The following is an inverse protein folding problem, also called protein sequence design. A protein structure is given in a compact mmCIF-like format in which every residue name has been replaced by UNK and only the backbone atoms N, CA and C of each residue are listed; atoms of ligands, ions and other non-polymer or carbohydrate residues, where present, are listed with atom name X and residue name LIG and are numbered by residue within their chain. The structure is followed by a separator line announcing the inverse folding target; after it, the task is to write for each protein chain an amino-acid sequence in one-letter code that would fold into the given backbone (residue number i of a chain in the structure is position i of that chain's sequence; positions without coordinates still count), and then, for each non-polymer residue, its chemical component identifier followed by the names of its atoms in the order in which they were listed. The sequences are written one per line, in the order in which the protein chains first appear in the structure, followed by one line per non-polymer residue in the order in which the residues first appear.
data_IF_934483816328
#
_entry.id   IF_934483816328
#
_cell.length_a   1.000
_cell.length_b   1.000
_cell.length_c   1.000
_cell.angle_alpha   90.00
_cell.angle_beta   90.00
_cell.angle_gamma   90.00
#
_symmetry.space_group_name_H-M   'P 1'
#
loop_
_entity.id
_entity.type
_entity.pdbx_description
1 polymer ?
#
# COMPACT_ATOMS: atom_id res chain seq x y z
N UNK A 1 -32.91 6.34 58.54
CA UNK A 1 -32.75 6.84 57.36
C UNK A 1 -31.02 7.52 57.91
N UNK A 2 -30.36 6.73 57.02
CA UNK A 2 -28.83 7.48 56.69
C UNK A 2 -28.94 8.00 55.59
N UNK A 3 -28.70 9.17 55.85
CA UNK A 3 -28.31 10.52 54.66
C UNK A 3 -27.48 9.89 53.85
N UNK A 4 -27.61 9.84 52.58
CA UNK A 4 -26.68 9.47 51.48
C UNK A 4 -26.01 10.79 50.76
N UNK A 5 -24.84 11.24 51.20
CA UNK A 5 -24.98 12.55 50.59
C UNK A 5 -23.77 12.11 49.46
N UNK A 6 -24.64 12.61 48.35
CA UNK A 6 -24.36 12.48 47.01
C UNK A 6 -23.41 13.96 46.59
N UNK A 7 -22.08 13.81 46.99
CA UNK A 7 -20.69 14.07 46.63
C UNK A 7 -20.88 14.12 45.28
N UNK A 8 -21.34 15.33 44.61
CA UNK A 8 -21.32 15.52 43.40
C UNK A 8 -20.26 16.12 42.83
N UNK A 9 -18.74 15.17 42.73
CA UNK A 9 -17.50 15.48 42.33
C UNK A 9 -17.44 15.08 41.13
N UNK A 10 -17.35 16.56 40.40
CA UNK A 10 -17.10 16.96 39.43
C UNK A 10 -15.95 16.03 38.61
N UNK A 11 -16.37 15.10 37.88
CA UNK A 11 -15.48 14.10 37.49
C UNK A 11 -14.55 14.78 36.17
N UNK A 12 -13.65 15.54 36.12
CA UNK A 12 -13.06 15.72 35.21
C UNK A 12 -12.61 14.87 34.41
N UNK A 13 -13.23 14.15 33.38
CA UNK A 13 -13.20 13.94 32.06
C UNK A 13 -11.84 13.50 31.17
N UNK A 14 -11.08 14.76 31.37
CA UNK A 14 -10.21 14.60 30.58
C UNK A 14 -8.48 14.33 31.42
N UNK A 15 -8.70 13.93 32.50
CA UNK A 15 -7.09 13.24 33.66
C UNK A 15 -7.61 11.75 33.42
N UNK A 16 -8.37 10.99 33.38
CA UNK A 16 -8.27 9.61 33.72
C UNK A 16 -7.90 8.66 31.90
N UNK A 17 -6.87 8.18 32.01
CA UNK A 17 -6.74 7.00 30.96
C UNK A 17 -7.69 6.19 30.68
N UNK A 18 -8.27 6.72 29.07
CA UNK A 18 -9.46 6.36 28.79
C UNK A 18 -8.76 4.71 28.42
N UNK A 19 -8.98 3.91 28.91
CA UNK A 19 -8.38 2.38 28.85
C UNK A 19 -9.23 2.23 27.48
N UNK A 20 -8.84 1.36 26.39
CA UNK A 20 -9.67 1.11 24.77
C UNK A 20 -11.10 1.41 24.93
N UNK A 21 -10.75 2.87 24.47
CA UNK A 21 -12.02 3.33 23.64
C UNK A 21 -11.89 3.38 21.73
N UNK A 22 -12.65 2.48 21.52
CA UNK A 22 -12.59 2.27 20.18
C UNK A 22 -13.06 3.89 19.70
N UNK A 23 -12.15 4.03 18.51
CA UNK A 23 -12.13 5.51 17.98
C UNK A 23 -13.14 5.59 17.15
N UNK A 24 -14.18 6.47 17.09
CA UNK A 24 -15.31 6.57 16.83
C UNK A 24 -15.05 6.97 15.49
N UNK A 25 -16.17 6.65 14.56
CA UNK A 25 -15.79 6.39 12.74
C UNK A 25 -16.48 7.48 12.60
N UNK A 26 -15.45 8.58 11.43
CA UNK A 26 -15.53 9.57 11.71
C UNK A 26 -16.89 10.08 10.73
N UNK A 27 -17.52 11.05 10.87
CA UNK A 27 -18.76 11.39 10.80
C UNK A 27 -18.65 11.52 9.00
N UNK A 28 -19.77 12.23 8.34
CA UNK A 28 -19.66 11.89 6.82
C UNK A 28 -19.19 13.32 6.58
N UNK A 29 -19.30 14.77 7.77
CA UNK A 29 -18.56 16.11 7.70
C UNK A 29 -17.14 15.45 7.38
N UNK A 30 -16.52 15.01 8.32
CA UNK A 30 -14.82 14.88 8.27
C UNK A 30 -14.57 14.21 7.54
N UNK A 31 -15.11 13.20 6.55
CA UNK A 31 -14.68 12.73 5.67
C UNK A 31 -14.50 13.32 5.00
N UNK A 32 -15.49 14.21 4.46
CA UNK A 32 -16.13 15.06 3.37
C UNK A 32 -14.69 16.30 2.91
N UNK A 33 -14.25 17.00 4.60
CA UNK A 33 -13.51 17.48 5.05
C UNK A 33 -11.65 17.23 4.78
N UNK A 34 -11.58 15.86 5.05
CA UNK A 34 -10.31 15.17 5.01
C UNK A 34 -10.27 14.85 3.43
N UNK A 35 -11.03 15.18 2.60
CA UNK A 35 -11.04 14.41 1.18
C UNK A 35 -10.94 16.16 0.36
N UNK A 36 -11.35 17.29 0.68
CA UNK A 36 -10.98 18.09 0.05
C UNK A 36 -9.40 18.90 0.40
N UNK A 37 -9.39 18.50 1.96
CA UNK A 37 -7.74 19.04 2.35
C UNK A 37 -6.64 18.54 1.29
N UNK A 38 -7.33 16.88 0.97
CA UNK A 38 -6.48 16.05 -0.13
C UNK A 38 -6.17 16.35 -1.57
N UNK A 39 -7.54 16.63 -2.06
CA UNK A 39 -7.24 17.43 -2.94
C UNK A 39 -6.66 18.78 -3.39
N UNK A 40 -6.52 19.53 -2.44
CA UNK A 40 -6.29 20.27 -2.57
C UNK A 40 -4.58 20.37 -2.37
N UNK A 41 -3.92 19.57 -1.91
CA UNK A 41 -2.79 18.69 -1.72
C UNK A 41 -1.93 18.09 -3.29
N UNK A 42 -3.11 17.51 -3.81
CA UNK A 42 -2.97 16.69 -4.90
C UNK A 42 -2.83 17.99 -6.01
N UNK A 43 -3.82 19.05 -6.19
CA UNK A 43 -3.59 20.10 -6.99
C UNK A 43 -1.99 21.00 -6.68
N UNK A 44 -1.70 21.35 -5.76
CA UNK A 44 -0.33 22.00 -5.28
C UNK A 44 0.42 21.21 -5.66
N UNK A 45 0.65 19.61 -5.71
CA UNK A 45 1.81 18.75 -5.88
C UNK A 45 1.77 18.66 -7.45
N UNK A 46 1.20 18.48 -8.59
CA UNK A 46 0.62 18.76 -9.56
C UNK A 46 1.30 19.90 -10.33
N UNK A 47 0.69 20.71 -9.49
CA UNK A 47 1.57 22.32 -9.80
C UNK A 47 2.61 22.58 -10.07
N UNK A 48 3.79 22.09 -8.85
CA UNK A 48 4.70 21.66 -8.34
C UNK A 48 5.73 20.56 -9.43
N UNK A 49 5.34 20.01 -9.87
CA UNK A 49 5.64 18.83 -11.00
C UNK A 49 5.58 19.55 -12.28
N UNK A 50 4.48 20.51 -12.43
CA UNK A 50 5.13 21.01 -14.02
C UNK A 50 6.49 21.62 -14.05
N UNK A 51 6.50 22.21 -13.05
CA UNK A 51 7.77 23.39 -13.02
C UNK A 51 8.85 22.38 -13.26
N UNK A 52 9.41 21.17 -13.17
CA UNK A 52 10.43 20.24 -13.24
C UNK A 52 10.51 19.40 -14.77
N UNK A 53 9.87 20.14 -15.70
CA UNK A 53 9.86 18.78 -16.61
C UNK A 53 10.85 19.56 -18.09
N UNK A 54 12.20 19.67 -17.40
CA UNK A 54 13.71 19.55 -18.51
C UNK A 54 13.56 18.53 -19.30
N UNK A 55 13.94 18.06 -19.93
CA UNK A 55 14.21 16.88 -21.03
C UNK A 55 15.37 15.79 -20.88
N UNK A 56 15.20 14.46 -21.11
CA UNK A 56 16.19 13.58 -21.69
C UNK A 56 15.46 12.75 -22.35
N UNK A 57 15.00 12.89 -23.71
CA UNK A 57 14.78 11.64 -24.49
C UNK A 57 15.78 10.69 -24.83
N UNK A 58 16.38 9.79 -24.03
CA UNK A 58 17.21 8.64 -24.46
C UNK A 58 16.88 7.92 -25.28
N UNK A 59 17.63 7.27 -26.86
CA UNK A 59 16.92 6.03 -27.01
C UNK A 59 16.77 4.65 -25.60
N UNK A 60 15.77 4.64 -26.02
CA UNK A 60 14.59 4.08 -24.77
C UNK A 60 15.16 2.55 -24.51
N UNK A 61 16.32 2.00 -24.17
CA UNK A 61 16.41 0.29 -24.13
C UNK A 61 15.32 0.05 -23.44
N UNK A 62 14.89 -1.50 -23.61
CA UNK A 62 13.85 -2.04 -23.63
C UNK A 62 13.85 -2.93 -22.03
N UNK A 63 13.17 -2.38 -21.11
CA UNK A 63 13.35 -2.58 -20.05
C UNK A 63 12.38 -4.56 -19.86
N UNK A 64 12.02 -5.16 -20.74
CA UNK A 64 11.47 -6.16 -20.68
C UNK A 64 12.49 -7.36 -20.93
N UNK A 65 13.46 -6.98 -21.25
CA UNK A 65 14.86 -8.44 -22.14
C UNK A 65 15.70 -8.67 -21.25
N UNK A 66 16.27 -7.41 -20.43
CA UNK A 66 17.09 -7.14 -19.60
C UNK A 66 17.33 -6.14 -18.04
N UNK A 67 17.47 -6.94 -17.19
CA UNK A 67 17.85 -6.45 -16.16
C UNK A 67 18.98 -5.31 -15.42
N UNK A 68 18.99 -4.36 -16.55
CA UNK A 68 20.20 -3.05 -16.46
C UNK A 68 19.45 -2.35 -15.47
N UNK A 69 18.18 -1.90 -15.54
CA UNK A 69 17.23 -1.19 -14.61
C UNK A 69 17.78 -1.63 -13.11
N UNK A 70 17.60 -2.27 -12.77
CA UNK A 70 17.73 -3.47 -11.24
C UNK A 70 19.11 -2.62 -10.31
N UNK A 71 19.20 -2.11 -9.51
CA UNK A 71 20.05 -1.32 -8.38
C UNK A 71 20.04 -2.01 -7.02
N UNK A 72 19.23 -2.99 -6.76
CA UNK A 72 18.35 -3.75 -5.51
C UNK A 72 19.10 -5.20 -5.62
N UNK A 73 19.28 -5.78 -6.87
CA UNK A 73 19.62 -7.18 -7.04
C UNK A 73 19.50 -8.39 -7.15
N UNK A 74 17.42 -8.03 -6.79
CA UNK A 74 16.43 -9.13 -6.18
C UNK A 74 15.42 -8.81 -7.16
N UNK A 75 15.47 -7.51 -8.37
CA UNK A 75 14.20 -7.35 -9.39
C UNK A 75 14.57 -9.00 -9.96
N UNK A 76 13.03 -9.23 -10.60
CA UNK A 76 13.09 -10.22 -12.39
C UNK A 76 12.64 -9.51 -13.23
N UNK A 77 12.76 -10.07 -14.36
CA UNK A 77 12.45 -9.91 -15.31
C UNK A 77 10.60 -9.49 -15.42
N UNK A 78 9.82 -8.80 -15.97
CA UNK A 78 8.38 -8.84 -16.23
C UNK A 78 8.55 -8.88 -17.61
N UNK A 79 6.69 -9.38 -17.84
CA UNK A 79 6.48 -9.20 -18.76
C UNK A 79 5.79 -8.30 -19.58
N UNK A 80 5.98 -7.53 -18.51
CA UNK A 80 6.01 -5.86 -19.37
C UNK A 80 7.04 -4.89 -18.87
N UNK A 81 6.91 -3.37 -19.57
CA UNK A 81 7.64 -2.56 -19.60
C UNK A 81 7.43 -1.85 -18.29
N UNK A 82 6.04 -1.71 -18.22
CA UNK A 82 5.35 -1.02 -16.92
C UNK A 82 6.11 -1.49 -15.20
N UNK A 83 5.67 -2.86 -15.44
CA UNK A 83 6.10 -3.97 -14.28
C UNK A 83 7.68 -3.91 -13.97
N UNK A 84 8.68 -3.84 -15.15
CA UNK A 84 10.19 -3.68 -14.89
C UNK A 84 10.52 -2.58 -14.28
N UNK A 85 10.47 -2.76 -12.71
CA UNK A 85 10.82 -1.43 -12.12
C UNK A 85 11.36 -1.48 -10.61
N UNK A 86 12.42 -0.88 -10.23
CA UNK A 86 13.26 -1.59 -9.45
C UNK A 86 12.68 -0.72 -7.57
N UNK A 87 12.47 -1.40 -7.11
CA UNK A 87 12.49 -0.69 -5.21
C UNK A 87 13.03 0.61 -5.12
N UNK A 88 14.13 0.73 -5.54
CA UNK A 88 15.00 1.94 -5.01
C UNK A 88 14.60 3.16 -6.12
N UNK A 89 13.78 3.09 -7.36
CA UNK A 89 12.54 4.26 -8.07
C UNK A 89 11.77 4.01 -7.35
N UNK A 90 11.54 3.42 -6.74
CA UNK A 90 10.22 3.32 -6.14
C UNK A 90 9.23 4.75 -5.22
N UNK A 91 10.41 5.22 -4.98
CA UNK A 91 10.35 6.44 -4.01
C UNK A 91 9.51 7.75 -5.32
N UNK A 92 10.21 7.39 -6.25
CA UNK A 92 9.77 8.42 -7.98
C UNK A 92 8.09 8.27 -8.14
N UNK A 93 7.43 7.41 -7.67
CA UNK A 93 6.01 6.61 -7.72
C UNK A 93 5.36 7.14 -6.05
N UNK A 94 6.00 7.23 -4.83
CA UNK A 94 5.15 6.81 -3.57
C UNK A 94 5.55 7.96 -3.30
N UNK A 95 6.39 9.19 -3.44
CA UNK A 95 6.94 10.04 -2.16
C UNK A 95 6.86 10.07 -1.11
N UNK A 96 6.01 9.44 -0.78
CA UNK A 96 5.53 9.47 0.67
C UNK A 96 6.65 8.35 1.92
N UNK A 97 7.36 7.53 1.03
CA UNK A 97 8.36 6.81 1.55
C UNK A 97 9.29 7.66 1.62
N UNK A 98 9.97 8.79 1.23
CA UNK A 98 11.24 9.58 1.71
C UNK A 98 11.43 9.35 3.36
N UNK A 99 10.40 9.37 4.34
CA UNK A 99 11.06 9.25 5.78
C UNK A 99 11.38 8.02 6.19
N UNK A 100 11.52 6.82 5.32
CA UNK A 100 11.92 5.64 6.00
C UNK A 100 13.59 5.55 6.04
N UNK A 101 14.15 6.28 5.21
CA UNK A 101 15.82 5.95 4.98
C UNK A 101 16.70 7.27 5.27
N UNK A 102 16.21 7.06 6.75
CA UNK A 102 17.07 8.36 7.25
C UNK A 102 17.76 7.32 8.72
N UNK A 103 18.82 6.57 8.58
CA UNK A 103 19.64 6.27 9.84
C UNK A 103 21.42 7.09 9.22
N UNK A 104 21.39 8.07 9.81
CA UNK A 104 22.54 9.34 9.42
C UNK A 104 23.53 8.87 9.76
N UNK A 105 24.28 7.75 10.45
CA UNK A 105 25.02 6.95 10.94
C UNK A 105 25.75 6.17 10.03
N UNK A 106 25.45 5.75 9.45
CA UNK A 106 26.00 4.00 8.53
C UNK A 106 26.73 5.07 6.59
N UNK A 107 27.74 5.12 7.31
CA UNK A 107 29.32 5.50 6.21
C UNK A 107 29.33 4.09 5.55
N UNK A 108 28.26 3.67 4.29
CA UNK A 108 28.53 3.29 2.88
C UNK A 108 26.64 3.37 2.43
N UNK A 109 27.21 3.20 0.88
CA UNK A 109 25.67 3.32 0.22
C UNK A 109 25.50 1.95 0.42
N UNK A 110 24.84 1.32 1.64
CA UNK A 110 24.71 -0.68 0.91
C UNK A 110 22.91 -0.18 0.54
N UNK A 111 22.86 -0.71 -1.33
CA UNK A 111 21.75 -0.49 -1.97
C UNK A 111 20.75 -1.68 -1.30
N UNK A 112 20.64 -1.75 -0.19
CA UNK A 112 19.20 -3.32 0.36
C UNK A 112 18.07 -2.85 -0.52
N UNK A 113 17.74 -3.65 -0.84
CA UNK A 113 16.32 -4.16 -1.31
C UNK A 113 15.37 -4.01 -0.41
N UNK A 114 14.15 -3.36 -0.73
CA UNK A 114 12.94 -3.00 0.29
C UNK A 114 12.26 -3.87 0.81
N UNK A 115 12.17 -5.74 -0.14
CA UNK A 115 12.03 -6.92 1.00
C UNK A 115 12.59 -7.34 1.71
N UNK A 116 13.63 -6.43 1.99
CA UNK A 116 14.54 -6.96 3.17
C UNK A 116 14.23 -6.22 4.54
N UNK A 117 12.70 -5.12 4.46
CA UNK A 117 12.69 -4.38 5.19
C UNK A 117 11.74 -5.35 6.31
N UNK A 118 11.41 -5.47 7.88
CA UNK A 118 11.30 -6.11 8.59
C UNK A 118 10.10 -6.26 8.59
N UNK A 119 8.96 -5.19 8.17
CA UNK A 119 7.49 -5.32 7.94
C UNK A 119 7.27 -6.42 7.06
N UNK A 120 7.94 -6.94 5.49
CA UNK A 120 7.51 -7.68 5.02
C UNK A 120 7.23 -9.32 5.56
N UNK A 121 7.76 -9.35 6.23
CA UNK A 121 7.36 -11.04 6.81
C UNK A 121 5.66 -10.76 7.38
N UNK A 122 6.07 -9.71 8.44
CA UNK A 122 4.45 -9.47 8.86
C UNK A 122 3.51 -9.08 7.58
N UNK A 123 3.61 -8.48 6.68
CA UNK A 123 2.61 -7.79 5.72
C UNK A 123 2.10 -9.27 5.08
N UNK A 124 3.23 -10.00 4.88
CA UNK A 124 2.81 -11.25 4.02
C UNK A 124 2.24 -12.34 5.05
N UNK A 125 1.80 -12.01 6.27
CA UNK A 125 1.76 -13.25 7.00
C UNK A 125 0.23 -13.56 6.52
N UNK A 126 -0.23 -14.64 6.34
CA UNK A 126 -1.16 -15.33 6.03
C UNK A 126 -2.36 -14.73 6.57
N UNK A 127 -2.32 -14.49 8.27
CA UNK A 127 -3.25 -14.53 9.45
C UNK A 127 -3.38 -12.97 9.22
N UNK A 128 -2.71 -11.98 8.40
CA UNK A 128 -2.89 -10.39 8.72
C UNK A 128 -3.37 -10.55 7.04
N UNK A 129 -3.09 -11.11 6.14
CA UNK A 129 -3.98 -11.17 4.90
C UNK A 129 -5.40 -11.64 4.70
N UNK A 130 -5.86 -12.35 5.63
CA UNK A 130 -6.86 -12.87 6.02
C UNK A 130 -8.04 -11.85 6.55
N UNK A 131 -7.24 -10.79 7.72
CA UNK A 131 -8.08 -9.28 8.56
C UNK A 131 -8.18 -9.01 7.20
N UNK A 132 -7.30 -8.46 6.80
CA UNK A 132 -7.22 -7.95 5.74
C UNK A 132 -8.48 -7.74 4.89
N UNK A 133 -8.57 -9.05 4.25
CA UNK A 133 -9.51 -9.56 2.78
C UNK A 133 -11.17 -9.24 3.70
N UNK A 134 -11.26 -9.30 5.03
CA UNK A 134 -12.52 -9.75 5.42
C UNK A 134 -12.87 -7.65 5.94
N UNK A 135 -12.27 -7.13 5.86
CA UNK A 135 -12.40 -5.94 6.20
C UNK A 135 -13.36 -5.31 5.53
N UNK A 136 -14.43 -5.05 5.67
CA UNK A 136 -15.51 -4.27 4.49
C UNK A 136 -14.94 -2.84 3.92
N UNK A 137 -14.60 -3.07 2.51
CA UNK A 137 -14.63 -1.92 1.72
C UNK A 137 -15.56 -1.15 1.23
N UNK A 138 -15.92 0.37 1.42
CA UNK A 138 -16.71 0.79 1.01
C UNK A 138 -17.56 0.67 -0.20
N UNK A 139 -16.42 0.31 -1.33
CA UNK A 139 -16.52 0.79 -2.64
C UNK A 139 -16.80 -0.65 -3.01
N UNK A 140 -16.82 -1.62 -1.90
CA UNK A 140 -16.85 -2.89 -3.29
C UNK A 140 -18.60 -3.35 -3.04
N UNK A 141 -19.08 -3.63 -4.37
CA UNK A 141 -20.57 -3.98 -4.83
C UNK A 141 -20.98 -5.62 -4.02
N UNK A 142 -19.55 -6.31 -3.78
CA UNK A 142 -19.54 -7.18 -3.28
C UNK A 142 -18.65 -7.83 -2.62
N UNK A 143 -18.84 -8.14 -1.39
CA UNK A 143 -17.95 -8.47 -0.75
C UNK A 143 -17.26 -10.31 -1.09
N UNK A 144 -15.86 -10.70 -1.80
CA UNK A 144 -15.72 -11.66 -1.75
C UNK A 144 -15.88 -12.41 -0.87
N UNK A 145 -15.58 -13.70 -1.01
CA UNK A 145 -15.77 -14.96 -0.21
C UNK A 145 -14.67 -15.42 -0.46
N UNK A 146 -13.92 -16.39 0.46
CA UNK A 146 -12.78 -17.07 0.44
C UNK A 146 -12.82 -17.99 -0.93
N UNK A 147 -11.97 -18.67 -1.88
CA UNK A 147 -12.21 -19.80 -2.28
C UNK A 147 -11.49 -20.58 -2.38
N UNK A 148 -10.54 -20.54 -1.26
CA UNK A 148 -9.49 -21.81 -0.74
C UNK A 148 -10.68 -22.99 -0.38
N UNK A 149 -9.81 -23.77 0.52
CA UNK A 149 -9.98 -25.00 1.08
C UNK A 149 -10.48 -24.24 2.76
N UNK A 150 -11.25 -25.40 3.42
CA UNK A 150 -11.54 -24.88 4.42
C UNK A 150 -11.99 -23.30 5.22
N UNK A 151 -12.60 -22.92 4.01
CA UNK A 151 -12.93 -21.35 4.04
C UNK A 151 -11.91 -20.40 4.37
N UNK A 152 -10.48 -20.53 4.01
CA UNK A 152 -9.54 -19.91 3.84
C UNK A 152 -9.57 -18.81 2.78
N UNK A 153 -8.58 -18.46 2.51
CA UNK A 153 -8.22 -17.72 0.86
C UNK A 153 -7.59 -19.23 0.14
N UNK A 154 -8.17 -18.55 -1.16
CA UNK A 154 -6.69 -19.25 -1.69
C UNK A 154 -5.53 -18.56 -2.39
N UNK A 155 -4.16 -19.00 -2.71
CA UNK A 155 -2.91 -18.97 -2.97
C UNK A 155 -3.54 -17.63 -3.88
N UNK A 156 -4.10 -17.18 -4.93
CA UNK A 156 -4.44 -16.06 -6.12
C UNK A 156 -5.08 -14.81 -4.88
N UNK A 157 -6.24 -15.46 -4.05
CA UNK A 157 -6.71 -14.29 -3.11
C UNK A 157 -5.46 -13.75 -2.26
N UNK A 158 -4.68 -14.50 -1.78
CA UNK A 158 -3.66 -14.15 -0.83
C UNK A 158 -2.87 -13.13 -1.30
N UNK A 159 -2.21 -13.28 -2.87
CA UNK A 159 -1.34 -12.34 -3.30
C UNK A 159 -2.13 -11.32 -4.03
N UNK A 160 -3.38 -11.24 -4.21
CA UNK A 160 -4.26 -9.71 -4.63
C UNK A 160 -4.61 -8.87 -3.41
N UNK A 161 -4.29 -9.66 -2.42
CA UNK A 161 -4.68 -8.82 -1.13
C UNK A 161 -2.84 -7.97 -0.11
N UNK A 162 -2.27 -9.42 -0.79
CA UNK A 162 -0.90 -8.88 -0.41
C UNK A 162 -0.38 -7.65 -1.18
N UNK A 163 -0.39 -7.32 -2.50
CA UNK A 163 0.01 -6.54 -3.43
C UNK A 163 -0.90 -5.12 -2.98
N UNK A 164 -2.05 -5.24 -2.50
CA UNK A 164 -3.00 -3.91 -2.02
C UNK A 164 -2.06 -3.70 -0.92
N UNK A 165 -1.80 -4.78 0.43
CA UNK A 165 -1.51 -4.24 1.38
C UNK A 165 -0.29 -3.77 1.39
N UNK A 166 0.82 -4.13 0.51
CA UNK A 166 1.76 -3.40 0.62
C UNK A 166 2.03 -2.13 -0.08
N UNK A 167 1.10 -1.68 -1.01
CA UNK A 167 0.59 -0.37 -1.40
C UNK A 167 0.34 0.14 -0.40
N UNK A 168 -1.15 -0.38 0.65
CA UNK A 168 -1.49 0.91 1.43
C UNK A 168 -0.43 0.98 2.85
N UNK A 169 0.71 -0.17 3.13
CA UNK A 169 1.66 0.10 3.59
C UNK A 169 2.53 1.25 3.17
N UNK A 170 3.00 1.09 2.29
CA UNK A 170 3.58 2.24 1.21
C UNK A 170 3.29 3.87 1.14
N UNK A 171 2.21 3.96 1.57
CA UNK A 171 1.27 5.18 1.03
C UNK A 171 1.22 5.29 2.42
N UNK A 172 1.76 4.82 3.54
CA UNK A 172 1.33 5.09 5.36
C UNK A 172 0.43 5.53 5.69
N UNK A 173 -1.26 5.03 4.95
CA UNK A 173 -2.38 5.62 5.31
C UNK A 173 -3.07 6.59 4.34
N UNK A 174 -2.43 6.99 3.77
CA UNK A 174 -2.71 8.21 2.37
C UNK A 174 -3.83 6.98 1.79
N UNK A 175 -4.62 7.75 0.95
CA UNK A 175 -5.63 6.72 0.39
C UNK A 175 -4.89 7.24 -1.25
N UNK A 176 -4.97 6.53 -2.32
CA UNK A 176 -5.17 6.66 -3.62
C UNK A 176 -5.67 7.55 -4.63
N UNK A 177 -7.00 7.54 -4.15
CA UNK A 177 -7.91 8.08 -4.65
C UNK A 177 -8.49 7.25 -6.38
N UNK A 178 -9.83 7.40 -6.55
CA UNK A 178 -10.05 6.53 -7.74
C UNK A 178 -9.92 6.63 -8.74
N UNK A 179 -9.78 5.50 -9.59
CA UNK A 179 -8.93 5.21 -10.81
C UNK A 179 -7.47 5.41 -11.19
N UNK A 180 -7.07 5.66 -10.01
CA UNK A 180 -5.57 5.48 -9.73
C UNK A 180 -4.73 4.09 -9.43
N UNK A 181 -4.00 3.79 -9.48
CA UNK A 181 -3.46 2.51 -9.72
C UNK A 181 -1.95 2.56 -10.00
N UNK A 182 -1.18 1.70 -9.15
CA UNK A 182 0.36 1.82 -8.61
C UNK A 182 0.61 0.54 -8.95
N UNK A 183 2.09 0.47 -9.35
CA UNK A 183 2.61 -0.60 -10.07
C UNK A 183 3.95 -0.98 -8.94
N UNK A 184 3.94 -2.39 -8.80
CA UNK A 184 4.67 -2.85 -7.57
C UNK A 184 5.80 -3.01 -8.25
N UNK A 185 7.33 -3.08 -7.34
CA UNK A 185 8.43 -2.55 -7.87
C UNK A 185 8.60 -4.28 -8.30
N UNK A 186 9.53 -5.03 -9.36
CA UNK A 186 9.38 -6.21 -9.39
C UNK A 186 10.26 -7.65 -8.11
N UNK A 187 11.00 -7.03 -7.38
CA UNK A 187 11.56 -7.85 -6.38
C UNK A 187 10.38 -8.03 -5.64
N UNK A 188 9.36 -7.03 -5.26
CA UNK A 188 8.21 -7.17 -4.41
C UNK A 188 7.17 -7.84 -5.05
N UNK A 189 7.05 -7.85 -5.99
CA UNK A 189 6.08 -8.99 -7.07
C UNK A 189 6.50 -10.23 -7.17
N UNK A 190 7.84 -10.32 -7.11
CA UNK A 190 8.60 -11.72 -7.10
C UNK A 190 8.64 -12.47 -5.89
N UNK A 191 8.84 -11.73 -5.07
CA UNK A 191 8.74 -11.83 -3.46
C UNK A 191 7.22 -12.74 -2.78
N UNK A 192 6.09 -11.90 -3.34
CA UNK A 192 4.30 -11.77 -3.00
C UNK A 192 4.33 -13.51 -4.03
N UNK A 193 4.51 -13.89 -4.79
CA UNK A 193 4.33 -14.92 -5.72
C UNK A 193 5.64 -16.28 -5.44
N UNK A 194 6.45 -15.76 -4.79
CA UNK A 194 7.16 -17.11 -3.87
C UNK A 194 6.31 -17.64 -3.07
N UNK A 195 6.06 -16.29 -1.96
CA UNK A 195 5.08 -16.37 -0.97
C UNK A 195 3.96 -17.71 -1.46
N UNK A 196 3.58 -16.67 -2.52
CA UNK A 196 1.78 -17.33 -2.53
C UNK A 196 1.65 -18.05 -4.25
N UNK A 197 2.46 -18.86 -4.42
CA UNK A 197 2.53 -19.45 -6.23
C UNK A 197 1.58 -19.81 -6.99
N UNK A 198 1.16 -19.31 -8.27
CA UNK A 198 0.06 -20.04 -8.61
C UNK A 198 -0.22 -21.26 -8.99
N UNK A 199 -0.61 -21.97 -8.89
CA UNK A 199 -0.45 -23.62 -9.51
C UNK A 199 -0.05 -24.24 -10.88
N UNK A 200 -0.62 -22.86 -11.44
CA UNK A 200 0.27 -23.16 -12.78
C UNK A 200 1.49 -22.30 -13.42
N UNK A 201 1.74 -21.39 -12.51
CA UNK A 201 2.87 -20.45 -12.64
C UNK A 201 2.54 -19.28 -13.78
N UNK A 202 1.47 -19.44 -14.15
CA UNK A 202 0.57 -18.01 -15.04
C UNK A 202 0.27 -17.34 -13.72
N UNK A 203 0.58 -15.66 -14.54
CA UNK A 203 0.05 -14.79 -13.52
C UNK A 203 -0.43 -13.71 -14.84
N UNK A 204 -1.47 -13.00 -14.50
CA UNK A 204 -1.97 -11.55 -14.85
C UNK A 204 -1.16 -10.36 -14.95
N UNK A 205 -0.32 -9.60 -15.84
CA UNK A 205 0.03 -8.61 -15.23
C UNK A 205 -0.50 -7.25 -14.67
N UNK A 206 -0.34 -6.37 -14.54
CA UNK A 206 -0.64 -5.01 -14.19
C UNK A 206 -1.56 -4.64 -15.60
N UNK A 207 -2.87 -4.54 -15.08
CA UNK A 207 -3.63 -3.72 -15.93
C UNK A 207 -4.09 -2.29 -15.26
N UNK A 208 -4.48 -1.85 -16.87
CA UNK A 208 -5.25 0.11 -15.90
C UNK A 208 -6.25 0.02 -15.14
N UNK A 209 -6.95 0.66 -15.00
CA UNK A 209 -8.24 1.43 -14.60
C UNK A 209 -9.34 1.22 -15.12
N UNK A 210 -9.00 1.47 -16.93
CA UNK A 210 -10.07 1.20 -17.89
C UNK A 210 -10.28 0.06 -18.41
N UNK A 211 -8.83 -0.80 -18.51
CA UNK A 211 -9.47 -2.12 -19.23
C UNK A 211 -9.18 -3.27 -17.57
N UNK A 212 -9.42 -2.64 -16.68
CA UNK A 212 -9.49 -3.73 -15.80
C UNK A 212 -11.26 -3.92 -15.27
N UNK A 213 -11.95 -2.86 -16.12
CA UNK A 213 -13.65 -2.41 -16.08
C UNK A 213 -13.68 -3.26 -17.34
N UNK A 214 -13.12 -3.65 -18.19
CA UNK A 214 -13.49 -4.61 -19.61
C UNK A 214 -14.11 -6.26 -19.30
N UNK A 215 -13.49 -6.67 -18.40
CA UNK A 215 -13.35 -7.93 -18.03
C UNK A 215 -14.28 -8.41 -17.18
N UNK A 216 -15.24 -7.58 -16.27
CA UNK A 216 -16.15 -7.46 -16.04
C UNK A 216 -17.77 -7.06 -16.26
#
# INVERSE_FOLDING_TARGET
MSDYDSDNEDINYTAVPRGYLYEPEYTDAEIRQMELERAEREERAREEAQDEAGATAGVARDRVTDKWWCTCSKCQLMPTEVESYCCHEWDLIMPQMQNLSIDEEASAPVSVCITNHEDFPAILNAGVLQIFFNIPKPNWRRNPRPAGPDGLLSSEQYRLVAYRIVIEWALKGEKLGPGNRRVLPSCVVDLIRGTYPSPNGQYAGFKESEDALAFF
#
